data_IF_743333335675
#
_entry.id   IF_743333335675
#
_cell.length_a   1.000
_cell.length_b   1.000
_cell.length_c   1.000
_cell.angle_alpha   90.00
_cell.angle_beta   90.00
_cell.angle_gamma   90.00
#
_symmetry.space_group_name_H-M   'P 1'
#
loop_
_entity.id
_entity.type
_entity.pdbx_description
1 polymer ?
#
# COMPACT_ATOMS: atom_id res chain seq x y z
N UNK A 1 -2.83 12.83 25.13
CA UNK A 1 -3.83 12.42 25.56
C UNK A 1 -5.10 13.29 24.40
N UNK A 2 -6.52 12.54 24.00
CA UNK A 2 -7.38 13.70 23.67
C UNK A 2 -8.54 14.03 24.90
N UNK A 3 -7.98 15.25 25.33
CA UNK A 3 -9.02 15.94 26.42
C UNK A 3 -8.88 16.99 26.24
N UNK A 4 -10.04 17.96 27.17
CA UNK A 4 -9.96 19.17 27.02
C UNK A 4 -9.50 19.62 28.22
N UNK A 5 -9.12 21.28 28.12
CA UNK A 5 -8.43 21.52 29.15
C UNK A 5 -9.14 21.53 30.63
N UNK A 6 -10.07 21.42 30.70
CA UNK A 6 -10.61 21.12 31.85
C UNK A 6 -10.56 19.42 32.74
N UNK A 7 -9.81 18.85 31.46
CA UNK A 7 -9.45 17.36 32.08
C UNK A 7 -10.54 16.26 31.38
N UNK A 8 -11.35 17.06 30.83
CA UNK A 8 -12.60 15.89 30.31
C UNK A 8 -12.10 15.73 29.08
N UNK A 9 -12.84 13.93 28.75
CA UNK A 9 -13.02 13.47 27.70
C UNK A 9 -12.54 14.61 26.08
N UNK A 10 -12.18 14.71 25.34
CA UNK A 10 -12.58 15.12 24.13
C UNK A 10 -14.30 15.17 23.77
N UNK A 11 -15.19 16.56 23.36
CA UNK A 11 -16.12 16.09 23.06
C UNK A 11 -16.04 15.72 21.39
N UNK A 12 -16.96 14.28 21.32
CA UNK A 12 -17.04 14.06 20.27
C UNK A 12 -17.68 14.73 18.93
N UNK A 13 -18.89 15.86 19.25
CA UNK A 13 -19.27 16.83 18.32
C UNK A 13 -18.47 17.89 17.90
N UNK A 14 -17.49 18.66 18.83
CA UNK A 14 -16.70 19.20 18.88
C UNK A 14 -15.29 18.55 17.42
N UNK A 15 -14.92 17.77 18.37
CA UNK A 15 -14.03 16.51 16.92
C UNK A 15 -14.70 16.70 16.03
N UNK A 16 -15.78 16.52 15.55
CA UNK A 16 -16.61 15.88 13.91
C UNK A 16 -16.51 17.25 13.53
N UNK A 17 -16.43 18.48 14.15
CA UNK A 17 -17.22 19.65 13.45
C UNK A 17 -15.47 19.98 12.83
N UNK A 18 -14.37 20.00 14.18
CA UNK A 18 -13.08 19.96 13.63
C UNK A 18 -12.61 19.66 12.49
N UNK A 19 -12.75 18.18 12.29
CA UNK A 19 -12.86 17.13 11.24
C UNK A 19 -13.25 17.50 10.01
N UNK A 20 -14.82 18.09 10.06
CA UNK A 20 -14.96 19.17 8.55
C UNK A 20 -14.23 20.37 8.43
N UNK A 21 -13.79 20.89 8.84
CA UNK A 21 -13.15 21.95 8.95
C UNK A 21 -11.66 22.37 7.84
N UNK A 22 -10.83 20.90 8.49
CA UNK A 22 -9.99 20.63 7.94
C UNK A 22 -9.65 19.85 6.73
N UNK A 23 -11.26 18.76 6.03
CA UNK A 23 -11.39 18.94 5.17
C UNK A 23 -11.48 19.64 3.87
N UNK A 24 -12.24 20.86 4.71
CA UNK A 24 -12.92 22.28 3.46
C UNK A 24 -11.34 22.59 3.64
N UNK A 25 -10.58 22.77 4.68
CA UNK A 25 -9.29 23.77 4.52
C UNK A 25 -8.68 22.95 3.33
N UNK A 26 -8.18 21.63 3.59
CA UNK A 26 -7.51 20.77 2.10
C UNK A 26 -8.49 20.55 1.30
N UNK A 27 -9.55 21.33 0.93
CA UNK A 27 -10.27 21.26 -0.62
C UNK A 27 -10.35 20.02 -1.05
N UNK A 28 -11.17 19.13 -0.40
CA UNK A 28 -11.19 17.50 -0.23
C UNK A 28 -12.47 17.61 -0.29
N UNK A 29 -13.04 16.26 -0.93
CA UNK A 29 -14.64 15.89 -0.51
C UNK A 29 -14.72 15.77 0.95
N UNK A 30 -15.96 15.84 1.24
CA UNK A 30 -16.43 15.66 2.62
C UNK A 30 -16.64 14.10 2.54
N UNK A 31 -16.26 13.65 4.05
CA UNK A 31 -15.85 12.19 4.60
C UNK A 31 -16.05 12.17 6.13
N UNK A 32 -16.05 10.84 6.15
CA UNK A 32 -16.41 10.23 7.38
C UNK A 32 -15.04 10.92 7.97
N UNK A 33 -14.69 10.86 9.51
CA UNK A 33 -13.27 10.55 10.37
C UNK A 33 -12.67 9.23 10.13
N UNK A 34 -13.80 8.23 10.08
CA UNK A 34 -13.60 6.95 9.58
C UNK A 34 -13.10 6.84 8.79
N UNK A 35 -13.31 7.69 7.89
CA UNK A 35 -12.99 6.90 6.13
C UNK A 35 -11.02 7.38 5.98
N UNK A 36 -11.10 8.34 6.92
CA UNK A 36 -9.30 8.42 6.91
C UNK A 36 -8.41 7.23 7.72
N UNK A 37 -9.27 6.83 8.51
CA UNK A 37 -8.90 5.43 8.72
C UNK A 37 -8.81 4.17 7.78
N UNK A 38 -9.53 4.47 6.89
CA UNK A 38 -9.94 3.64 6.30
C UNK A 38 -8.42 3.88 4.89
N UNK A 39 -8.51 4.84 4.20
CA UNK A 39 -7.37 5.35 3.47
C UNK A 39 -5.84 5.34 4.46
N UNK A 40 -5.70 4.74 5.37
CA UNK A 40 -4.63 4.49 6.39
C UNK A 40 -3.98 3.16 6.24
N UNK A 41 -5.36 2.25 6.24
CA UNK A 41 -5.16 0.85 6.11
C UNK A 41 -4.54 0.46 4.55
N UNK A 42 -5.00 1.46 3.49
CA UNK A 42 -5.07 1.12 2.34
C UNK A 42 -3.36 1.49 2.11
N UNK A 43 -2.88 2.31 2.22
CA UNK A 43 -2.01 2.97 2.14
C UNK A 43 -0.64 1.78 2.73
N UNK A 44 -1.03 1.46 3.91
CA UNK A 44 -0.05 0.43 4.64
C UNK A 44 0.03 -0.90 3.94
N UNK A 45 -0.95 -1.05 3.13
CA UNK A 45 -1.20 -2.53 2.11
C UNK A 45 -0.32 -2.05 0.41
N UNK A 46 -0.59 -0.36 0.16
CA UNK A 46 -0.31 -0.26 -1.03
C UNK A 46 1.47 -0.07 -0.85
N UNK A 47 2.44 0.58 0.48
CA UNK A 47 3.68 0.00 0.56
C UNK A 47 4.47 -1.38 1.37
N UNK A 48 3.16 -2.33 0.88
CA UNK A 48 3.47 -3.06 1.19
C UNK A 48 3.99 -3.77 2.57
N UNK A 49 3.67 -3.42 3.42
CA UNK A 49 3.33 -3.94 4.94
C UNK A 49 3.21 -4.73 4.93
N UNK A 50 4.08 -5.98 6.15
CA UNK A 50 3.28 -7.37 6.28
C UNK A 50 2.01 -7.20 6.85
N UNK A 51 1.03 -8.37 6.58
CA UNK A 51 -0.32 -8.24 7.27
C UNK A 51 -0.37 -7.90 8.64
N UNK A 52 0.51 -8.76 9.31
CA UNK A 52 0.72 -8.77 10.83
C UNK A 52 0.62 -7.70 11.38
N UNK A 53 1.88 -7.20 10.60
CA UNK A 53 2.33 -5.40 10.99
C UNK A 53 0.79 -4.28 10.79
N UNK A 54 0.46 -4.87 9.61
CA UNK A 54 -0.53 -3.80 9.68
C UNK A 54 -2.36 -3.89 10.70
N UNK A 55 -1.95 -5.54 11.49
CA UNK A 55 -2.95 -5.51 12.38
C UNK A 55 -2.82 -5.03 13.63
N UNK A 56 -1.19 -5.05 13.69
CA UNK A 56 -0.75 -4.73 15.14
C UNK A 56 -1.13 -2.92 14.60
N UNK A 57 -0.58 -2.11 13.85
CA UNK A 57 -1.06 -0.95 13.83
C UNK A 57 -2.20 -0.49 13.93
N UNK A 58 -3.05 -0.83 13.22
CA UNK A 58 -4.66 -0.73 13.13
C UNK A 58 -5.29 -1.58 14.21
N UNK A 59 -4.81 -1.68 14.99
CA UNK A 59 -5.51 -2.49 16.44
C UNK A 59 -6.37 -3.45 16.44
N UNK A 60 -6.54 -4.05 15.37
CA UNK A 60 -7.16 -5.25 14.70
C UNK A 60 -6.91 -6.83 15.14
N UNK A 61 -8.08 -6.86 15.83
CA UNK A 61 -7.51 -8.61 16.49
C UNK A 61 -8.08 -10.06 15.36
N UNK A 62 -9.24 -9.65 14.37
CA UNK A 62 -9.31 -10.60 13.54
C UNK A 62 -8.68 -10.37 12.32
N UNK A 63 -8.04 -10.95 11.43
CA UNK A 63 -7.75 -11.66 10.50
C UNK A 63 -8.58 -11.00 9.32
N UNK A 64 -10.30 -11.32 9.79
CA UNK A 64 -11.55 -10.78 8.61
C UNK A 64 -11.31 -9.08 8.61
N UNK A 65 -10.56 -8.79 9.50
CA UNK A 65 -11.05 -7.24 9.56
C UNK A 65 -10.14 -6.74 8.49
N UNK A 66 -8.96 -7.15 8.14
CA UNK A 66 -7.36 -6.77 7.48
C UNK A 66 -8.09 -7.52 6.02
N UNK A 67 -8.73 -8.70 5.96
CA UNK A 67 -9.21 -8.76 4.54
C UNK A 67 -10.20 -7.94 4.01
N UNK A 68 -11.16 -6.93 4.82
CA UNK A 68 -11.63 -6.38 3.95
C UNK A 68 -10.87 -4.80 3.38
N UNK A 69 -9.77 -4.88 3.60
CA UNK A 69 -8.63 -3.88 3.13
C UNK A 69 -7.57 -4.48 2.02
N UNK A 70 -7.33 -5.37 1.73
CA UNK A 70 -6.39 -6.64 0.83
C UNK A 70 -7.27 -6.10 -0.61
N UNK A 71 -8.17 -5.57 -0.93
CA UNK A 71 -8.28 -5.68 -2.06
C UNK A 71 -7.60 -5.03 -2.84
N UNK A 72 -5.94 -5.04 -3.12
CA UNK A 72 -4.91 -4.87 -4.15
C UNK A 72 -5.61 -4.31 -5.00
N UNK A 73 -5.83 -2.71 -5.44
CA UNK A 73 -5.72 -2.12 -6.63
C UNK A 73 -5.27 -2.76 -7.63
N UNK A 74 -5.52 -3.53 -8.80
CA UNK A 74 -5.18 -3.55 -10.08
C UNK A 74 -3.39 -2.96 -10.57
N UNK A 75 -3.43 -1.85 -10.12
CA UNK A 75 -2.45 -1.61 -10.60
C UNK A 75 -1.14 -1.88 -9.62
N UNK A 76 -1.24 -1.92 -7.96
CA UNK A 76 -0.71 -2.58 -7.10
C UNK A 76 -0.19 -4.12 -7.64
N UNK A 77 -1.27 -4.54 -8.23
CA UNK A 77 -1.06 -6.24 -8.45
C UNK A 77 0.34 -5.87 -10.03
N UNK A 78 -0.21 -5.12 -11.02
CA UNK A 78 0.67 -5.10 -12.02
C UNK A 78 1.69 -4.46 -11.66
N UNK A 79 2.85 -3.51 -10.49
CA UNK A 79 3.38 -3.18 -10.28
C UNK A 79 4.50 -4.29 -9.57
N UNK A 80 3.42 -5.39 -8.79
CA UNK A 80 4.43 -6.92 -7.83
C UNK A 80 4.98 -7.25 -9.04
N UNK A 81 3.61 -7.54 -10.47
CA UNK A 81 4.21 -8.55 -11.24
C UNK A 81 5.72 -7.74 -12.18
N UNK A 82 5.38 -6.54 -12.71
CA UNK A 82 6.57 -5.95 -12.68
C UNK A 82 7.64 -6.17 -12.44
N UNK A 83 8.06 -5.71 -10.84
CA UNK A 83 8.96 -6.59 -9.90
C UNK A 83 9.67 -7.09 -10.24
N UNK A 84 8.74 -8.51 -10.12
CA UNK A 84 9.16 -9.58 -10.17
C UNK A 84 9.65 -10.15 -11.91
N UNK A 85 8.86 -9.79 -12.46
CA UNK A 85 9.41 -9.55 -14.41
C UNK A 85 10.94 -9.58 -14.40
N UNK A 86 11.26 -8.15 -13.67
CA UNK A 86 12.17 -7.38 -13.43
C UNK A 86 13.52 -8.49 -12.88
N UNK A 87 13.29 -8.57 -11.46
CA UNK A 87 14.23 -9.54 -10.89
C UNK A 87 14.37 -11.02 -11.01
N UNK A 88 13.40 -11.41 -12.14
CA UNK A 88 13.38 -12.81 -12.38
C UNK A 88 14.10 -13.16 -13.28
N UNK A 89 13.87 -12.32 -14.67
CA UNK A 89 14.05 -12.59 -15.66
C UNK A 89 15.10 -11.09 -16.13
N UNK A 90 16.12 -10.51 -15.38
CA UNK A 90 17.26 -10.04 -15.66
C UNK A 90 18.57 -11.10 -15.34
N UNK A 91 18.54 -11.88 -16.44
CA UNK A 91 19.72 -12.29 -17.18
C UNK A 91 20.95 -11.83 -17.70
N UNK A 92 22.09 -11.90 -17.56
CA UNK A 92 23.13 -10.96 -18.70
C UNK A 92 23.13 -10.43 -19.90
N UNK A 93 23.12 -9.73 -20.42
CA UNK A 93 23.38 -9.22 -21.52
C UNK A 93 23.55 -10.40 -22.65
N UNK A 94 23.02 -11.66 -22.74
CA UNK A 94 23.76 -12.35 -23.55
C UNK A 94 23.73 -12.11 -25.03
N UNK A 95 24.78 -11.24 -24.87
CA UNK A 95 25.71 -10.59 -26.46
C UNK A 95 25.88 -11.50 -27.30
N UNK A 96 25.08 -11.25 -27.86
CA UNK A 96 24.41 -12.15 -29.35
C UNK A 96 25.88 -11.96 -30.25
N UNK A 97 26.89 -12.74 -29.71
CA UNK A 97 28.02 -13.04 -30.57
C UNK A 97 27.63 -14.57 -31.33
N UNK A 98 27.25 -14.08 -32.14
CA UNK A 98 27.18 -14.99 -33.53
C UNK A 98 28.38 -15.81 -34.15
N UNK A 99 28.37 -17.14 -33.70
CA UNK A 99 29.87 -17.54 -34.29
C UNK A 99 29.36 -18.96 -34.57
N UNK A 100 28.32 -19.66 -36.14
CA UNK A 100 28.46 -20.74 -36.05
C UNK A 100 29.61 -21.66 -36.40
N UNK A 101 30.27 -22.36 -35.96
CA UNK A 101 30.25 -23.42 -36.20
C UNK A 101 31.63 -23.79 -37.23
N UNK A 102 33.03 -24.31 -37.10
CA UNK A 102 33.85 -24.91 -37.34
C UNK A 102 33.31 -26.50 -37.85
N UNK A 103 33.16 -26.67 -39.79
CA UNK A 103 33.08 -27.36 -40.33
C UNK A 103 34.78 -28.70 -40.46
N UNK A 104 34.82 -29.26 -39.92
CA UNK A 104 35.69 -30.29 -40.11
C UNK A 104 35.81 -30.76 -42.04
N UNK A 105 36.80 -30.52 -42.52
CA UNK A 105 37.30 -31.27 -43.88
C UNK A 105 36.70 -32.75 -44.56
N UNK A 106 36.89 -32.97 -45.77
CA UNK A 106 37.23 -34.52 -46.21
C UNK A 106 38.14 -34.15 -47.57
N UNK A 107 38.97 -35.32 -47.42
CA UNK A 107 40.06 -35.73 -48.34
C UNK A 107 41.06 -35.13 -48.55
#
# INVERSE_FOLDING_TARGET
MFAQPTGRPADPRADYGEWKDVLKAAGVREARLHDARHTAATFLLVLGVAQRAVMDVMGWSKIDTAQRYQHVPDELRQSIATQLGGLLWTGPDDGDGDEPTAASVPA
#
